data_IF_640832346445
#
_entry.id   IF_640832346445
#
_cell.length_a   1.000
_cell.length_b   1.000
_cell.length_c   1.000
_cell.angle_alpha   90.00
_cell.angle_beta   90.00
_cell.angle_gamma   90.00
#
_symmetry.space_group_name_H-M   'P 1'
#
loop_
_entity.id
_entity.type
_entity.pdbx_description
1 polymer ?
#
# COMPACT_ATOMS: atom_id res chain seq x y z
N UNK A 1 -1.12 -5.54 28.16
CA UNK A 1 -1.44 -6.97 27.06
C UNK A 1 -0.46 -7.49 26.48
N UNK A 2 -0.56 -8.91 26.22
CA UNK A 2 0.80 -8.99 25.65
C UNK A 2 0.94 -8.97 24.28
N UNK A 3 1.99 -8.70 23.72
CA UNK A 3 2.17 -8.76 22.19
C UNK A 3 1.94 -9.93 21.43
N UNK A 4 1.27 -10.83 21.57
CA UNK A 4 0.18 -11.94 20.81
C UNK A 4 0.51 -11.60 19.36
N UNK A 5 1.46 -12.30 18.74
CA UNK A 5 1.70 -12.92 17.32
C UNK A 5 0.91 -13.73 17.05
N UNK A 6 -0.59 -13.26 15.68
CA UNK A 6 -1.46 -14.64 15.95
C UNK A 6 -1.20 -15.12 14.80
N UNK A 7 -1.07 -16.30 15.47
CA UNK A 7 -0.65 -17.73 14.98
C UNK A 7 -1.13 -17.83 13.38
N UNK A 8 -0.63 -17.67 12.08
CA UNK A 8 -1.19 -18.30 11.21
C UNK A 8 -1.83 -19.79 10.89
N UNK A 9 -1.67 -20.36 12.19
CA UNK A 9 -2.42 -21.91 11.77
C UNK A 9 -3.89 -21.80 12.04
N UNK A 10 -4.49 -20.39 12.88
CA UNK A 10 -5.55 -20.59 13.15
C UNK A 10 -6.21 -19.12 11.87
N UNK A 11 -6.82 -19.77 11.08
CA UNK A 11 -7.03 -18.44 10.14
C UNK A 11 -8.48 -18.11 10.33
N UNK A 12 -9.31 -18.90 11.43
CA UNK A 12 -10.73 -18.27 11.74
C UNK A 12 -11.58 -18.53 10.92
N UNK A 13 -11.35 -19.00 9.47
CA UNK A 13 -12.21 -19.01 8.70
C UNK A 13 -13.63 -19.30 8.94
N UNK A 14 -14.02 -20.55 9.82
CA UNK A 14 -15.45 -20.52 10.26
C UNK A 14 -16.17 -19.04 10.65
N UNK A 15 -15.62 -18.59 12.25
CA UNK A 15 -15.93 -17.40 12.54
C UNK A 15 -16.12 -16.63 12.10
N UNK A 16 -15.36 -16.09 11.12
CA UNK A 16 -15.56 -15.10 9.43
C UNK A 16 -16.48 -15.50 8.77
N UNK A 17 -17.08 -16.82 8.12
CA UNK A 17 -17.43 -16.70 7.59
C UNK A 17 -19.47 -16.80 8.12
N UNK A 18 -19.65 -17.12 9.68
CA UNK A 18 -20.67 -17.24 9.90
C UNK A 18 -20.83 -15.84 10.48
N UNK A 19 -20.18 -14.59 10.95
CA UNK A 19 -20.41 -13.23 10.52
C UNK A 19 -20.69 -12.64 9.44
N UNK A 20 -20.24 -12.92 8.61
CA UNK A 20 -20.53 -12.70 6.93
C UNK A 20 -22.07 -13.74 6.59
N UNK A 21 -22.13 -14.72 6.90
CA UNK A 21 -23.59 -15.17 6.46
C UNK A 21 -24.48 -14.67 7.71
N UNK A 22 -24.23 -14.20 8.39
CA UNK A 22 -25.37 -13.13 9.28
C UNK A 22 -25.65 -11.70 8.28
N UNK A 23 -25.15 -11.41 7.83
CA UNK A 23 -25.46 -9.83 6.83
C UNK A 23 -26.16 -10.65 5.46
N UNK A 24 -27.98 -10.83 5.07
CA UNK A 24 -28.25 -11.37 4.26
C UNK A 24 -28.23 -9.89 3.11
N UNK A 25 -27.80 -8.78 3.13
CA UNK A 25 -27.17 -7.89 1.71
C UNK A 25 -26.02 -8.78 1.34
N UNK A 26 -25.49 -8.83 2.03
CA UNK A 26 -23.99 -9.41 1.53
C UNK A 26 -24.13 -10.74 -0.05
N UNK A 27 -25.32 -11.36 0.38
CA UNK A 27 -25.54 -12.24 -0.55
C UNK A 27 -26.07 -11.83 -2.17
N UNK A 28 -26.56 -10.67 -2.41
CA UNK A 28 -26.33 -10.03 -3.96
C UNK A 28 -25.72 -9.32 -3.88
N UNK A 29 -25.36 -8.80 -5.39
CA UNK A 29 -24.44 -7.79 -5.40
C UNK A 29 -24.78 -6.54 -5.42
N UNK A 30 -26.38 -6.27 -5.90
CA UNK A 30 -26.90 -4.59 -5.61
C UNK A 30 -27.16 -4.59 -4.63
N UNK A 31 -27.36 -5.59 -3.43
CA UNK A 31 -27.77 -4.96 -2.29
C UNK A 31 -26.37 -5.08 -1.33
N UNK A 32 -25.58 -5.39 -1.69
CA UNK A 32 -24.10 -5.32 -1.15
C UNK A 32 -23.49 -4.56 -1.26
N UNK A 33 -23.67 -4.09 -2.51
CA UNK A 33 -23.26 -2.38 -2.88
C UNK A 33 -24.03 -0.96 -1.76
N UNK A 34 -25.53 -1.25 -2.07
CA UNK A 34 -26.10 -0.71 -1.79
C UNK A 34 -25.86 -0.47 -0.05
N UNK A 35 -25.86 -1.82 0.66
CA UNK A 35 -25.17 -2.07 2.22
C UNK A 35 -23.80 -0.92 2.19
N UNK A 36 -22.91 -1.59 1.38
CA UNK A 36 -21.75 -0.74 1.51
C UNK A 36 -21.70 0.97 1.30
N UNK A 37 -22.66 1.28 0.10
CA UNK A 37 -23.37 2.56 -0.10
C UNK A 37 -23.32 3.61 1.08
N UNK A 38 -24.34 2.90 1.77
CA UNK A 38 -24.97 3.90 3.14
C UNK A 38 -23.82 3.81 4.14
N UNK A 39 -22.38 2.76 4.15
CA UNK A 39 -21.87 3.08 5.38
C UNK A 39 -20.81 4.28 5.37
N UNK A 40 -21.12 4.94 7.04
CA UNK A 40 -20.19 6.36 7.18
C UNK A 40 -18.74 5.37 7.31
N UNK A 41 -18.10 6.81 7.69
CA UNK A 41 -16.81 6.37 7.72
C UNK A 41 -16.69 5.82 8.91
N UNK A 42 -17.12 6.03 10.13
CA UNK A 42 -16.83 5.65 11.11
C UNK A 42 -17.56 4.33 11.44
N UNK A 43 -18.53 3.40 10.47
CA UNK A 43 -19.09 2.60 10.40
C UNK A 43 -18.37 1.83 9.93
N UNK A 44 -17.56 2.22 8.69
CA UNK A 44 -16.52 1.04 7.88
C UNK A 44 -14.86 1.40 9.10
N UNK A 45 -14.70 2.08 10.10
CA UNK A 45 -13.59 1.75 10.97
C UNK A 45 -13.90 0.85 12.08
N UNK A 46 -15.17 0.99 12.15
CA UNK A 46 -15.78 -0.61 12.81
C UNK A 46 -15.71 -1.96 12.87
N UNK A 47 -16.22 -1.46 10.81
CA UNK A 47 -16.15 -2.70 10.18
C UNK A 47 -15.03 -3.53 10.29
N UNK A 48 -13.63 -2.48 10.13
CA UNK A 48 -12.20 -2.55 9.84
C UNK A 48 -11.43 -3.20 11.51
N UNK A 49 -12.51 -2.65 12.38
CA UNK A 49 -12.23 -2.93 13.44
C UNK A 49 -12.40 -4.61 14.10
N UNK A 50 -13.81 -4.77 13.41
CA UNK A 50 -14.46 -6.03 13.90
C UNK A 50 -13.98 -6.90 13.00
N UNK A 51 -13.78 -6.73 11.99
CA UNK A 51 -12.86 -7.65 10.99
C UNK A 51 -11.32 -7.94 11.12
N UNK A 52 -10.70 -7.04 12.15
CA UNK A 52 -9.51 -7.39 12.93
C UNK A 52 -9.51 -8.30 14.03
N UNK A 53 -10.74 -8.34 15.13
CA UNK A 53 -11.21 -8.83 16.14
C UNK A 53 -11.34 -10.33 15.39
N UNK A 54 -12.03 -10.13 14.54
CA UNK A 54 -12.56 -11.64 13.78
C UNK A 54 -11.06 -12.59 13.43
N UNK A 55 -10.46 -12.15 12.76
CA UNK A 55 -9.25 -12.39 12.77
C UNK A 55 -7.67 -12.76 13.20
N UNK A 56 -8.50 -11.66 14.72
CA UNK A 56 -6.67 -11.98 15.77
C UNK A 56 -7.13 -13.01 17.06
N UNK A 57 -8.88 -13.05 17.22
CA UNK A 57 -9.11 -13.35 18.24
C UNK A 57 -10.42 -14.18 18.34
N UNK A 58 -11.40 -14.29 16.79
CA UNK A 58 -12.25 -15.13 16.83
C UNK A 58 -13.36 -14.48 16.72
N UNK A 59 -13.55 -13.27 17.68
CA UNK A 59 -14.37 -12.80 17.75
C UNK A 59 -15.11 -11.03 17.45
N UNK A 60 -15.94 -11.03 16.85
CA UNK A 60 -16.54 -9.48 16.64
C UNK A 60 -16.19 -8.62 18.05
N UNK A 61 -15.32 -7.93 18.01
CA UNK A 61 -15.06 -7.01 18.87
C UNK A 61 -14.16 -5.48 18.28
N UNK A 62 -14.22 -4.49 18.65
CA UNK A 62 -13.49 -3.49 17.44
C UNK A 62 -12.14 -3.60 18.61
N UNK A 63 -11.73 -3.98 17.67
CA UNK A 63 -9.34 -4.35 17.98
C UNK A 63 -8.97 -2.72 17.86
N UNK A 64 -8.34 -2.40 19.04
CA UNK A 64 -7.71 -0.84 18.54
C UNK A 64 -6.71 -1.01 18.00
N UNK A 65 -6.35 0.67 17.17
CA UNK A 65 -5.68 0.30 16.19
C UNK A 65 -4.52 0.42 16.78
N UNK A 66 -3.06 -0.50 17.00
CA UNK A 66 -1.87 -0.52 17.47
C UNK A 66 -0.75 -0.77 17.15
N UNK A 67 -1.20 -0.54 15.32
CA UNK A 67 0.07 -0.66 14.56
C UNK A 67 1.69 0.38 15.00
N UNK A 68 1.77 0.54 15.32
CA UNK A 68 2.68 1.92 15.58
C UNK A 68 4.18 1.66 15.37
N UNK A 69 4.25 0.44 15.89
CA UNK A 69 5.67 -0.49 15.93
C UNK A 69 6.06 -1.18 14.84
N UNK A 70 4.96 -1.44 13.91
CA UNK A 70 4.98 -2.31 12.37
C UNK A 70 6.48 -1.98 11.70
N UNK A 71 7.72 -2.69 11.43
CA UNK A 71 8.48 -2.17 10.81
C UNK A 71 7.81 -3.23 9.46
N UNK A 72 7.69 -2.74 8.49
CA UNK A 72 8.08 -3.58 6.77
C UNK A 72 9.33 -3.02 6.45
N UNK A 73 9.87 -4.69 5.55
CA UNK A 73 11.22 -4.51 5.23
C UNK A 73 11.19 -3.72 3.62
N UNK A 74 10.37 -3.02 2.87
CA UNK A 74 10.08 -1.93 1.65
C UNK A 74 8.84 -0.64 2.20
N UNK A 75 8.53 -0.80 3.37
CA UNK A 75 7.63 0.60 3.72
C UNK A 75 7.35 0.84 5.06
N UNK A 76 7.75 2.41 5.03
CA UNK A 76 7.27 2.50 6.37
C UNK A 76 6.15 3.27 6.56
N UNK A 77 5.11 2.67 7.86
CA UNK A 77 4.03 2.55 8.06
C UNK A 77 3.50 4.13 8.36
N UNK A 78 2.75 4.51 7.67
CA UNK A 78 1.70 6.21 8.73
C UNK A 78 2.14 6.24 10.06
N UNK A 79 2.20 7.15 10.44
CA UNK A 79 2.59 7.65 11.82
C UNK A 79 0.89 7.25 12.53
N UNK A 80 1.28 6.76 13.76
CA UNK A 80 -0.29 6.24 14.74
C UNK A 80 -1.37 7.38 14.73
N UNK A 81 -1.18 8.80 14.81
CA UNK A 81 -2.53 9.78 14.34
C UNK A 81 -2.81 9.74 13.55
N UNK A 82 -2.42 9.60 12.28
CA UNK A 82 -2.72 9.46 10.64
C UNK A 82 -3.90 8.53 10.48
N UNK A 83 -3.55 7.15 11.28
CA UNK A 83 -3.85 5.88 10.64
C UNK A 83 -5.60 6.26 10.47
N UNK A 84 -6.04 6.56 11.47
CA UNK A 84 -7.68 6.88 11.32
C UNK A 84 -8.08 7.46 9.99
N UNK A 85 -7.99 8.59 10.04
CA UNK A 85 -8.11 10.00 8.83
C UNK A 85 -7.86 9.12 7.60
N UNK A 86 -6.40 8.06 7.42
CA UNK A 86 -5.75 7.35 6.36
C UNK A 86 -6.96 6.20 5.83
N UNK A 87 -7.89 5.84 6.85
CA UNK A 87 -8.46 4.35 6.19
C UNK A 87 -10.39 5.65 6.24
N UNK A 88 -10.03 6.41 6.71
CA UNK A 88 -11.55 7.18 6.24
C UNK A 88 -11.02 8.01 4.97
N UNK A 89 -10.23 8.40 4.65
CA UNK A 89 -10.44 9.00 2.97
C UNK A 89 -9.92 7.80 2.06
N UNK A 90 -9.43 6.21 2.45
CA UNK A 90 -9.50 5.31 1.99
C UNK A 90 -11.22 4.96 1.56
N UNK A 91 -12.13 5.29 2.53
CA UNK A 91 -13.60 4.74 2.37
C UNK A 91 -14.15 5.69 1.79
N UNK A 92 -13.89 6.98 2.23
CA UNK A 92 -14.29 8.31 0.90
C UNK A 92 -14.08 7.57 -0.75
N UNK A 93 -12.82 7.25 -0.63
CA UNK A 93 -12.85 6.88 -2.15
C UNK A 93 -13.50 5.45 -2.77
N UNK A 94 -13.43 4.78 -1.33
CA UNK A 94 -14.03 3.16 -1.86
C UNK A 94 -15.85 3.58 -2.26
N UNK A 95 -16.20 4.75 -1.32
CA UNK A 95 -17.36 5.07 -2.20
C UNK A 95 -18.24 5.58 -2.83
N UNK A 96 -16.97 6.64 -3.78
CA UNK A 96 -17.31 6.91 -5.01
C UNK A 96 -17.45 6.08 -6.00
N UNK A 97 -16.86 4.84 -5.94
CA UNK A 97 -17.04 3.69 -6.97
C UNK A 97 -18.46 3.48 -6.68
N UNK A 98 -18.33 3.13 -5.26
CA UNK A 98 -19.77 2.70 -5.10
C UNK A 98 -21.14 3.35 -5.20
N UNK A 99 -20.77 4.70 -5.00
CA UNK A 99 -21.79 5.41 -5.62
C UNK A 99 -22.13 5.89 -6.85
N UNK A 100 -21.10 5.40 -7.47
CA UNK A 100 -21.14 5.87 -9.72
C UNK A 100 -22.18 4.73 -10.13
N UNK A 101 -23.15 5.52 -10.22
CA UNK A 101 -24.37 4.58 -11.37
C UNK A 101 -23.88 4.23 -12.49
N UNK A 102 -23.17 5.01 -13.11
CA UNK A 102 -22.44 4.24 -14.44
C UNK A 102 -21.93 2.78 -14.43
N UNK A 103 -21.06 2.74 -13.31
CA UNK A 103 -20.56 1.41 -12.89
C UNK A 103 -20.94 0.28 -12.43
N UNK A 104 -21.36 -1.07 -13.46
CA UNK A 104 -21.99 -1.88 -12.61
C UNK A 104 -21.68 -2.75 -11.64
N UNK A 105 -22.73 -3.30 -10.58
CA UNK A 105 -22.15 -3.13 -9.04
C UNK A 105 -21.53 -4.19 -9.10
N UNK A 106 -20.59 -5.22 -9.30
CA UNK A 106 -20.01 -6.11 -9.50
C UNK A 106 -18.56 -5.48 -9.60
N UNK A 107 -18.48 -5.05 -10.92
CA UNK A 107 -16.86 -4.07 -10.67
C UNK A 107 -16.81 -2.48 -9.82
N UNK A 108 -18.18 -2.24 -9.72
CA UNK A 108 -18.39 -0.98 -8.58
C UNK A 108 -17.64 -1.77 -6.81
N UNK A 109 -18.17 -2.81 -6.18
CA UNK A 109 -17.51 -3.28 -5.59
C UNK A 109 -16.30 -3.88 -5.62
N UNK A 110 -15.85 -4.80 -6.62
CA UNK A 110 -14.57 -5.02 -7.08
C UNK A 110 -13.36 -3.84 -6.79
N UNK A 111 -13.85 -2.75 -7.34
CA UNK A 111 -13.12 -1.54 -7.03
C UNK A 111 -12.72 -0.61 -6.12
N UNK A 112 -13.80 -0.63 -5.19
CA UNK A 112 -14.04 -0.67 -3.68
C UNK A 112 -13.29 -1.72 -2.46
N UNK A 113 -13.15 -2.78 -3.10
CA UNK A 113 -12.55 -3.67 -2.45
C UNK A 113 -10.65 -3.40 -2.65
N UNK A 114 -10.80 -3.19 -3.43
CA UNK A 114 -9.20 -3.04 -4.09
C UNK A 114 -8.74 -1.90 -3.22
N UNK A 115 -9.38 -0.57 -3.36
CA UNK A 115 -9.23 0.49 -2.51
C UNK A 115 -9.44 0.29 -1.20
N UNK A 116 -10.10 -0.39 -0.80
CA UNK A 116 -10.01 -0.77 0.68
C UNK A 116 -8.88 -1.55 1.23
N UNK A 117 -8.41 -2.74 0.26
CA UNK A 117 -7.27 -3.86 0.59
C UNK A 117 -5.79 -2.85 0.07
N UNK A 118 -5.61 -1.80 -0.35
CA UNK A 118 -4.11 -1.19 -0.54
C UNK A 118 -4.36 -0.26 0.68
N UNK A 119 -5.59 0.48 0.93
CA UNK A 119 -5.26 1.28 2.11
C UNK A 119 -5.29 0.98 3.87
N UNK A 120 -5.61 -0.40 3.63
CA UNK A 120 -5.53 -0.88 4.60
C UNK A 120 -4.13 -1.78 4.82
N UNK A 121 -3.40 -2.03 3.56
CA UNK A 121 -1.97 -2.70 3.78
C UNK A 121 -0.97 -1.65 3.92
N UNK A 122 -1.51 -0.35 3.31
CA UNK A 122 0.03 0.57 3.46
C UNK A 122 -0.61 1.95 4.72
N UNK A 123 -1.56 1.88 5.04
CA UNK A 123 -1.76 2.13 6.36
C UNK A 123 -1.43 0.92 7.78
N UNK A 124 -1.69 0.13 7.32
CA UNK A 124 -1.10 -1.05 8.85
C UNK A 124 -1.33 -0.67 9.73
N UNK A 125 -2.66 -0.63 10.39
CA UNK A 125 -3.48 -0.44 11.37
C UNK A 125 -3.13 -0.89 12.68
N UNK A 126 -2.71 -2.11 12.82
CA UNK A 126 -2.88 -3.02 13.61
C UNK A 126 -1.01 -3.30 13.76
N UNK A 127 -0.52 -4.26 14.87
CA UNK A 127 0.65 -4.59 14.98
C UNK A 127 0.57 -6.15 14.47
N UNK A 128 -0.29 -6.33 14.16
CA UNK A 128 -0.45 -7.87 13.22
C UNK A 128 -1.61 -7.84 13.00
N UNK A 129 -1.77 -8.67 11.62
CA UNK A 129 -3.60 -9.04 11.28
C UNK A 129 -3.91 -8.14 9.84
N UNK A 130 -2.48 -7.20 9.44
CA UNK A 130 -3.39 -6.03 8.67
C UNK A 130 -3.32 -6.97 7.25
N UNK A 131 -2.74 -7.87 6.60
CA UNK A 131 -2.70 -8.69 5.62
C UNK A 131 -4.20 -9.23 5.77
N UNK A 132 -4.27 -10.28 6.52
CA UNK A 132 -5.47 -11.09 7.05
C UNK A 132 -6.59 -10.17 7.06
N UNK A 133 -6.47 -9.23 7.65
CA UNK A 133 -7.79 -8.31 7.85
C UNK A 133 -8.33 -7.43 6.38
N UNK A 134 -7.13 -7.20 5.63
CA UNK A 134 -7.15 -6.63 4.18
C UNK A 134 -7.80 -7.38 3.13
N UNK A 135 -7.55 -8.64 3.07
CA UNK A 135 -7.29 -9.72 2.28
C UNK A 135 -9.40 -10.32 2.51
N UNK A 136 -9.56 -10.41 3.96
CA UNK A 136 -10.80 -10.78 4.66
C UNK A 136 -12.12 -9.58 4.36
N UNK A 137 -11.65 -8.38 4.26
CA UNK A 137 -12.31 -6.98 4.05
C UNK A 137 -12.61 -6.95 2.63
N UNK A 138 -11.83 -7.18 1.72
CA UNK A 138 -11.84 -6.66 0.69
C UNK A 138 -12.55 -7.84 -0.29
N UNK A 139 -12.69 -9.36 0.29
CA UNK A 139 -13.19 -10.60 -0.04
C UNK A 139 -14.34 -10.52 0.35
N UNK A 140 -15.03 -9.88 1.78
CA UNK A 140 -16.50 -9.60 1.93
C UNK A 140 -17.19 -8.38 0.81
N UNK A 141 -16.17 -7.33 0.50
CA UNK A 141 -16.71 -6.26 -0.74
C UNK A 141 -16.91 -6.84 -1.94
N UNK A 142 -15.57 -7.68 -2.52
CA UNK A 142 -16.06 -7.88 -3.80
C UNK A 142 -17.19 -9.13 -3.97
N UNK A 143 -16.97 -10.35 -2.95
CA UNK A 143 -17.73 -11.55 -3.22
C UNK A 143 -19.03 -11.92 -1.80
N UNK A 144 -18.97 -11.11 -1.02
CA UNK A 144 -19.95 -10.86 -0.06
C UNK A 144 -19.74 -12.67 0.95
N UNK A 145 -20.91 -13.40 1.16
CA UNK A 145 -20.94 -14.36 1.71
C UNK A 145 -20.01 -15.48 0.88
N UNK A 146 -19.17 -15.54 0.78
CA UNK A 146 -18.02 -16.00 -0.18
C UNK A 146 -18.12 -17.92 0.45
N UNK A 147 -17.58 -18.88 -0.45
CA UNK A 147 -17.52 -20.26 -0.36
C UNK A 147 -16.00 -20.03 1.32
N UNK A 148 -16.94 -20.40 2.20
CA UNK A 148 -16.08 -21.08 3.14
C UNK A 148 -14.15 -21.71 3.00
N UNK A 149 -14.49 -22.64 1.99
CA UNK A 149 -13.35 -23.25 1.49
C UNK A 149 -12.10 -22.00 0.55
N UNK A 150 -12.88 -21.03 0.16
CA UNK A 150 -12.10 -20.11 -0.54
C UNK A 150 -11.84 -18.76 0.43
N UNK A 151 -12.45 -19.07 1.22
CA UNK A 151 -12.26 -18.14 2.52
C UNK A 151 -11.12 -18.67 3.50
N UNK A 152 -11.00 -19.58 3.71
CA UNK A 152 -10.08 -20.54 4.48
C UNK A 152 -8.60 -20.40 3.22
N UNK A 153 -8.73 -20.76 2.24
CA UNK A 153 -7.90 -20.76 1.15
C UNK A 153 -7.01 -19.36 1.21
N UNK A 154 -7.66 -18.24 1.23
CA UNK A 154 -7.61 -17.09 0.83
C UNK A 154 -6.23 -16.25 2.66
N UNK A 155 -6.75 -17.00 3.51
CA UNK A 155 -6.28 -16.74 4.76
C UNK A 155 -5.25 -17.56 5.23
N UNK A 156 -4.83 -18.95 4.37
CA UNK A 156 -3.95 -19.42 4.63
C UNK A 156 -2.68 -19.22 4.99
N UNK A 157 -1.86 -19.49 6.13
CA UNK A 157 -0.42 -19.11 5.79
C UNK A 157 0.49 -18.86 4.96
N UNK A 158 0.54 -20.22 4.13
CA UNK A 158 1.36 -20.66 2.96
C UNK A 158 0.30 -20.39 1.55
N UNK A 159 0.52 -19.38 0.68
CA UNK A 159 -0.01 -19.35 -0.64
C UNK A 159 -1.29 -18.70 -0.58
N UNK A 160 -2.04 -18.23 0.88
CA UNK A 160 -3.15 -17.25 0.71
C UNK A 160 -3.33 -15.81 0.36
N UNK A 161 -1.81 -15.52 0.19
CA UNK A 161 -1.07 -14.05 0.22
C UNK A 161 -1.30 -13.93 -1.86
N UNK A 162 -1.19 -15.37 -2.45
CA UNK A 162 -0.78 -15.32 -4.11
C UNK A 162 -2.37 -15.95 -4.52
N UNK A 163 -3.39 -16.31 -3.47
CA UNK A 163 -4.41 -16.61 -3.78
C UNK A 163 -5.62 -15.56 -3.87
N UNK A 164 -5.74 -14.64 -2.89
CA UNK A 164 -6.06 -13.10 -3.29
C UNK A 164 -5.25 -11.75 -2.93
N UNK A 165 -4.43 -11.93 -3.98
CA UNK A 165 -3.42 -10.75 -3.83
C UNK A 165 -3.85 -9.43 -4.30
N UNK A 166 -4.05 -8.38 -3.32
CA UNK A 166 -3.97 -7.12 -3.57
C UNK A 166 -2.94 -6.14 -3.14
N UNK A 167 -1.78 -7.02 -4.31
CA UNK A 167 -0.47 -6.16 -4.08
C UNK A 167 -0.45 -4.70 -4.18
N UNK A 168 0.05 -3.99 -2.96
CA UNK A 168 0.21 -2.95 -3.12
C UNK A 168 1.39 -2.27 -4.27
N UNK A 169 0.78 -1.71 -5.23
CA UNK A 169 2.07 -1.46 -6.32
C UNK A 169 3.10 -0.21 -5.99
N UNK A 170 4.18 -0.86 -6.03
CA UNK A 170 5.68 -0.13 -5.59
C UNK A 170 4.86 1.29 -6.95
N UNK A 171 4.64 2.27 -6.40
CA UNK A 171 4.67 3.39 -6.75
C UNK A 171 5.87 3.87 -6.91
N UNK A 172 7.01 3.49 -7.97
CA UNK A 172 7.79 3.91 -7.85
C UNK A 172 8.41 5.17 -7.37
N UNK A 173 9.20 4.66 -6.27
CA UNK A 173 9.68 6.53 -5.31
C UNK A 173 10.94 6.59 -6.25
N UNK A 174 10.70 7.54 -7.64
CA UNK A 174 11.51 8.55 -7.87
C UNK A 174 10.46 10.02 -7.85
N UNK A 175 10.41 10.40 -6.42
CA UNK A 175 10.36 11.87 -5.87
C UNK A 175 12.04 12.04 -5.90
N UNK A 176 12.35 11.83 -7.61
CA UNK A 176 13.63 13.06 -8.14
C UNK A 176 12.89 14.32 -8.03
N UNK A 177 12.56 14.78 -6.90
CA UNK A 177 12.19 16.29 -6.79
C UNK A 177 13.57 17.02 -7.70
N UNK A 178 12.84 17.45 -8.78
CA UNK A 178 13.92 18.07 -10.30
C UNK A 178 14.78 19.03 -9.15
N UNK A 179 15.93 19.25 -9.54
CA UNK A 179 16.61 20.53 -8.72
C UNK A 179 16.11 21.82 -9.16
N UNK A 180 15.69 22.66 -8.11
CA UNK A 180 15.08 23.95 -8.21
C UNK A 180 16.03 24.60 -7.66
N UNK A 181 16.77 25.57 -8.22
CA UNK A 181 18.16 26.41 -8.39
C UNK A 181 18.92 27.07 -6.60
N UNK A 182 18.14 26.60 -5.71
CA UNK A 182 18.57 27.12 -4.44
C UNK A 182 18.53 25.32 -3.57
N UNK A 183 18.17 24.68 -3.72
CA UNK A 183 18.47 23.30 -3.04
C UNK A 183 19.74 22.04 -3.30
N UNK A 184 20.82 21.78 -2.69
CA UNK A 184 21.31 21.17 -2.84
C UNK A 184 20.86 19.71 -3.96
N UNK A 185 22.19 19.80 -4.89
CA UNK A 185 22.21 18.56 -5.76
C UNK A 185 22.13 17.02 -5.58
N UNK A 186 23.46 16.93 -4.18
CA UNK A 186 22.59 15.69 -3.65
C UNK A 186 22.74 15.78 -2.22
N UNK A 187 21.86 14.73 -1.40
CA UNK A 187 22.10 14.80 -0.02
C UNK A 187 22.72 13.85 0.41
N UNK A 188 24.37 14.05 0.90
CA UNK A 188 24.71 12.46 1.47
C UNK A 188 24.69 11.93 3.03
N UNK A 189 24.29 10.87 3.53
CA UNK A 189 24.35 10.28 4.67
C UNK A 189 25.59 9.56 5.35
N UNK A 190 25.82 9.49 6.52
CA UNK A 190 26.65 8.64 6.84
C UNK A 190 26.39 7.24 6.60
N UNK A 191 27.15 6.36 6.13
CA UNK A 191 26.92 5.20 5.43
C UNK A 191 26.61 4.33 7.22
N UNK A 192 25.40 3.88 8.21
CA UNK A 192 24.89 3.83 9.22
C UNK A 192 24.12 2.22 8.52
N UNK A 193 23.52 1.32 9.39
CA UNK A 193 22.84 0.19 8.77
C UNK A 193 21.53 0.92 9.03
N UNK A 194 20.07 1.01 8.30
CA UNK A 194 18.90 1.34 8.68
C UNK A 194 18.28 1.06 10.20
N UNK A 195 18.28 1.43 11.10
CA UNK A 195 17.96 1.52 12.17
C UNK A 195 19.22 1.95 13.37
N UNK A 196 20.33 2.45 12.79
CA UNK A 196 21.26 2.68 13.62
C UNK A 196 21.80 4.35 13.47
N UNK A 197 21.34 4.61 12.41
CA UNK A 197 21.93 6.13 12.08
C UNK A 197 21.08 7.19 13.69
N UNK A 198 22.10 7.76 13.72
CA UNK A 198 21.50 8.64 14.59
C UNK A 198 22.02 10.23 14.03
N UNK A 199 20.86 11.29 14.64
CA UNK A 199 20.55 12.40 13.72
C UNK A 199 19.71 13.34 15.42
N UNK A 200 19.98 14.29 15.25
CA UNK A 200 19.72 15.28 16.67
C UNK A 200 18.63 15.35 17.01
N UNK A 201 17.15 14.20 15.99
CA UNK A 201 16.62 13.76 16.42
C UNK A 201 16.13 11.90 16.91
N UNK A 202 17.47 11.73 17.45
CA UNK A 202 17.95 10.42 18.09
C UNK A 202 17.31 9.26 16.68
N UNK A 203 17.61 9.83 15.65
CA UNK A 203 17.58 8.83 14.20
C UNK A 203 16.24 9.03 13.15
N UNK A 204 15.45 9.99 13.87
CA UNK A 204 13.84 9.71 12.97
C UNK A 204 14.15 10.32 11.92
N UNK A 205 15.11 11.10 11.16
CA UNK A 205 14.83 11.27 9.79
C UNK A 205 15.72 10.52 8.97
N UNK A 206 17.28 10.36 9.73
CA UNK A 206 18.42 9.79 9.07
C UNK A 206 18.21 7.94 9.00
N UNK A 207 17.00 7.63 9.58
CA UNK A 207 16.55 6.17 9.14
C UNK A 207 15.27 6.16 8.43
N UNK A 208 14.73 7.38 8.11
CA UNK A 208 13.78 7.14 7.19
C UNK A 208 14.11 7.04 5.65
N UNK A 209 13.23 6.15 5.00
CA UNK A 209 13.61 5.80 3.78
C UNK A 209 12.85 7.27 2.95
N UNK A 210 12.30 7.83 3.46
CA UNK A 210 12.01 9.46 3.32
C UNK A 210 12.86 10.63 3.10
N UNK A 211 14.02 9.91 4.03
CA UNK A 211 15.02 11.20 4.36
C UNK A 211 15.41 12.32 3.54
N UNK A 212 15.71 12.18 2.31
CA UNK A 212 16.10 13.47 1.04
C UNK A 212 14.82 13.92 0.95
N UNK A 213 13.77 13.49 0.72
CA UNK A 213 12.40 14.18 0.47
C UNK A 213 11.37 14.97 1.40
N UNK A 214 12.08 14.86 2.86
CA UNK A 214 11.81 15.56 3.95
C UNK A 214 12.52 16.22 3.93
N UNK A 215 13.97 16.31 3.93
CA UNK A 215 15.35 17.96 3.82
C UNK A 215 14.73 18.76 3.13
N UNK A 216 14.43 17.93 1.57
CA UNK A 216 13.78 18.92 0.17
C UNK A 216 12.80 19.73 0.70
N UNK A 217 12.20 19.23 1.03
CA UNK A 217 10.15 19.82 1.52
C UNK A 217 10.91 20.55 2.85
N UNK A 218 11.66 20.77 3.39
CA UNK A 218 12.16 21.83 4.39
C UNK A 218 12.48 22.86 3.82
N UNK A 219 13.60 22.41 3.23
CA UNK A 219 14.43 23.68 2.51
C UNK A 219 13.50 24.91 1.34
N UNK A 220 12.76 23.75 0.56
CA UNK A 220 11.72 24.03 -0.12
C UNK A 220 10.85 25.39 0.44
N UNK A 221 10.34 24.73 1.71
CA UNK A 221 8.76 25.56 2.41
C UNK A 221 9.83 26.51 3.42
N UNK A 222 11.06 26.71 3.84
CA UNK A 222 12.07 27.49 5.05
C UNK A 222 13.09 27.80 4.12
N UNK A 223 13.50 28.02 2.44
CA UNK A 223 14.54 27.92 2.32
C UNK A 223 15.34 29.58 2.89
N UNK A 224 14.52 30.01 3.43
CA UNK A 224 15.31 31.88 3.38
C UNK A 224 15.86 31.31 5.36
N UNK A 225 15.15 30.94 5.97
CA UNK A 225 15.37 30.49 7.17
C UNK A 225 16.39 29.56 7.34
N UNK A 226 16.42 28.74 6.37
CA UNK A 226 17.40 27.52 6.17
C UNK A 226 18.37 28.07 5.62
N UNK A 227 18.93 28.54 5.22
CA UNK A 227 20.09 29.53 4.13
C UNK A 227 21.36 29.23 4.85
N UNK A 228 21.27 29.76 5.99
CA UNK A 228 22.57 30.02 6.70
C UNK A 228 23.49 28.38 7.11
N UNK A 229 22.50 27.70 7.63
CA UNK A 229 22.40 26.14 8.06
C UNK A 229 22.93 25.68 6.94
N UNK A 230 21.90 25.46 5.77
CA UNK A 230 22.73 24.73 4.48
C UNK A 230 23.91 25.27 4.11
N UNK A 231 24.42 26.50 3.99
CA UNK A 231 25.86 26.94 3.50
C UNK A 231 26.83 26.03 4.67
N UNK A 232 26.72 26.07 5.92
CA UNK A 232 27.41 25.72 6.47
C UNK A 232 27.72 24.15 6.80
N UNK A 233 26.80 23.57 5.98
CA UNK A 233 26.76 22.06 5.84
C UNK A 233 26.79 21.15 4.96
N UNK A 234 27.10 21.84 3.64
CA UNK A 234 27.47 21.68 2.52
C UNK A 234 28.40 22.10 1.75
N UNK A 235 28.73 21.09 0.96
CA UNK A 235 30.04 21.50 0.10
C UNK A 235 30.27 21.81 -1.03
N UNK A 236 30.74 23.08 -1.29
CA UNK A 236 30.48 23.77 -2.77
C UNK A 236 31.44 23.00 -3.67
N UNK A 237 31.09 22.93 -5.26
CA UNK A 237 31.86 22.21 -5.96
C UNK A 237 31.98 23.20 -7.32
N UNK A 238 33.23 22.74 -7.67
CA UNK A 238 33.29 23.78 -8.69
C UNK A 238 32.91 24.18 -9.59
N UNK A 239 32.17 23.05 -10.52
CA UNK A 239 30.25 23.22 -11.35
C UNK A 239 29.60 24.10 -10.56
N UNK A 240 29.71 24.66 -9.36
CA UNK A 240 28.12 25.77 -8.44
C UNK A 240 27.77 24.66 -8.18
N UNK A 241 27.69 23.74 -7.95
CA UNK A 241 26.72 22.33 -7.17
C UNK A 241 26.95 22.32 -6.11
N UNK A 242 26.26 21.52 -5.49
CA UNK A 242 26.11 21.60 -3.92
C UNK A 242 26.07 20.39 -3.62
N UNK A 243 26.20 19.41 -2.15
CA UNK A 243 26.49 19.05 -1.73
C UNK A 243 26.08 19.02 0.01
N UNK A 244 24.98 18.46 0.68
CA UNK A 244 24.64 18.14 1.09
C UNK A 244 25.00 17.44 2.24
N UNK A 245 25.41 17.47 3.55
CA UNK A 245 25.46 16.67 4.69
C UNK A 245 24.16 16.62 5.67
N UNK A 246 23.35 15.64 5.36
CA UNK A 246 22.24 15.32 6.45
C UNK A 246 22.04 15.32 7.61
N UNK A 247 22.99 14.78 8.56
CA UNK A 247 22.97 14.55 9.63
C UNK A 247 23.82 15.83 10.60
N UNK A 248 24.65 16.55 9.47
CA UNK A 248 25.30 17.70 10.04
C UNK A 248 24.21 19.11 10.00
N UNK A 249 23.31 18.58 8.83
CA UNK A 249 21.98 19.96 8.29
C UNK A 249 21.06 20.21 9.47
N UNK A 250 20.83 18.50 9.91
CA UNK A 250 19.80 18.60 11.00
C UNK A 250 20.16 18.57 12.07
N UNK A 251 20.92 18.36 12.74
CA UNK A 251 21.83 19.33 14.17
C UNK A 251 22.20 20.30 13.79
N UNK A 252 22.71 21.57 12.82
CA UNK A 252 22.48 22.81 13.18
C UNK A 252 21.38 23.47 13.12
N UNK A 253 20.20 22.96 12.19
CA UNK A 253 18.54 22.87 12.33
C UNK A 253 18.02 23.01 13.95
N UNK A 254 18.32 21.75 14.56
CA UNK A 254 17.52 21.46 16.32
C UNK A 254 18.85 22.27 16.72
N UNK A 255 19.84 21.78 16.75
CA UNK A 255 20.41 23.07 18.03
C UNK A 255 20.53 24.40 17.66
N UNK A 256 19.53 25.16 16.72
CA UNK A 256 19.61 26.60 16.97
C UNK A 256 19.23 27.26 18.05
N UNK A 257 19.71 28.22 18.36
CA UNK A 257 18.76 28.87 19.89
C UNK A 257 17.90 29.73 20.28
N UNK A 258 17.48 29.60 18.39
CA UNK A 258 16.41 30.90 18.92
C UNK A 258 15.25 30.01 17.84
N UNK A 259 15.43 29.11 16.67
CA UNK A 259 14.27 28.12 15.78
C UNK A 259 14.54 26.62 16.70
N UNK A 260 15.56 26.29 17.38
CA UNK A 260 15.60 24.83 17.13
C UNK A 260 14.52 23.78 17.60
N UNK A 261 13.51 24.10 18.28
CA UNK A 261 12.24 23.14 18.77
C UNK A 261 11.09 23.50 17.55
N UNK A 262 11.15 24.41 17.08
CA UNK A 262 10.41 24.81 15.64
C UNK A 262 10.75 24.04 14.50
N UNK A 263 11.91 24.30 14.54
CA UNK A 263 12.36 23.27 13.22
C UNK A 263 12.42 22.27 13.16
N UNK A 264 12.78 21.34 14.74
CA UNK A 264 12.43 19.81 14.80
C UNK A 264 10.81 18.99 14.94
N UNK A 265 10.23 20.29 15.26
CA UNK A 265 8.99 19.89 14.99
C UNK A 265 8.22 19.98 13.73
N UNK A 266 8.63 20.82 12.71
CA UNK A 266 8.20 20.80 11.34
C UNK A 266 9.20 19.76 10.42
N UNK A 267 10.42 18.99 10.61
CA UNK A 267 10.77 18.18 10.61
C UNK A 267 10.20 17.14 10.43
N UNK A 268 9.73 17.12 11.83
CA UNK A 268 8.94 16.00 12.65
C UNK A 268 7.51 15.31 11.93
N UNK A 269 7.03 17.02 11.81
CA UNK A 269 5.84 17.08 10.80
C UNK A 269 5.97 16.26 9.28
N UNK A 270 6.52 16.91 8.80
CA UNK A 270 6.87 16.22 7.22
C UNK A 270 7.83 15.09 7.04
N UNK A 271 8.10 14.88 8.04
CA UNK A 271 8.09 12.99 8.16
C UNK A 271 6.60 12.13 8.32
N UNK A 272 5.79 12.62 9.10
CA UNK A 272 4.73 12.23 9.17
C UNK A 272 3.94 12.16 7.84
N UNK A 273 3.63 13.56 7.45
CA UNK A 273 3.44 13.62 6.07
C UNK A 273 3.76 13.07 4.82
N UNK A 274 5.35 12.65 5.15
CA UNK A 274 5.97 12.12 3.98
C UNK A 274 5.55 9.83 4.13
N UNK A 275 5.26 9.83 5.30
CA UNK A 275 4.65 8.15 5.63
C UNK A 275 3.19 8.30 5.19
N UNK A 276 2.41 8.95 5.66
CA UNK A 276 1.33 9.26 5.00
C UNK A 276 1.15 9.56 3.11
N UNK A 277 1.68 9.97 2.54
CA UNK A 277 2.07 10.22 1.91
C UNK A 277 1.61 8.93 0.46
N UNK A 278 2.52 8.09 1.33
CA UNK A 278 2.22 6.78 0.17
C UNK A 278 1.01 6.13 0.23
N UNK A 279 -0.01 6.61 1.28
CA UNK A 279 -1.65 6.24 1.17
C UNK A 279 -2.29 7.07 0.11
N UNK A 280 -1.62 8.41 0.43
CA UNK A 280 -2.43 9.73 -0.54
C UNK A 280 -2.31 9.37 -2.12
N UNK A 281 -1.12 9.13 -2.57
CA UNK A 281 -0.98 8.74 -4.11
C UNK A 281 -1.56 7.16 -4.46
N UNK A 282 -1.91 6.24 -3.27
CA UNK A 282 -2.56 4.95 -3.77
C UNK A 282 -4.29 5.67 -4.02
N UNK A 283 -4.55 6.55 -3.06
CA UNK A 283 -6.00 6.83 -2.90
C UNK A 283 -5.49 7.42 -4.53
N UNK A 284 -5.22 8.54 -4.97
CA UNK A 284 -5.32 9.46 -6.13
C UNK A 284 -5.04 8.68 -7.63
N UNK A 285 -4.10 7.79 -7.14
CA UNK A 285 -4.42 6.84 -8.38
C UNK A 285 -5.50 5.74 -8.81
N UNK A 286 -6.48 5.47 -7.74
CA UNK A 286 -7.66 4.87 -7.38
C UNK A 286 -8.68 6.26 -8.75
N UNK A 287 -8.21 7.26 -7.59
CA UNK A 287 -9.61 8.11 -8.16
C UNK A 287 -8.97 8.82 -9.70
N UNK A 288 -7.88 8.61 -10.39
CA UNK A 288 -7.76 9.06 -11.74
C UNK A 288 -8.41 8.51 -12.77
N UNK A 289 -9.01 9.53 -13.41
CA UNK A 289 -9.87 9.10 -14.39
C UNK A 289 -10.06 8.22 -15.70
N UNK A 290 -8.84 7.56 -15.61
CA UNK A 290 -9.09 6.25 -16.52
C UNK A 290 -9.70 5.35 -16.41
N UNK A 291 -10.85 5.70 -15.94
CA UNK A 291 -12.10 5.00 -15.14
C UNK A 291 -12.28 3.36 -16.26
N UNK A 292 -11.97 2.87 -17.56
CA UNK A 292 -11.99 2.00 -18.20
C UNK A 292 -10.62 0.80 -18.10
N UNK A 293 -9.56 1.30 -17.23
CA UNK A 293 -8.17 -0.04 -17.61
C UNK A 293 -7.96 -0.53 -16.31
N UNK A 294 -8.98 -0.60 -14.99
CA UNK A 294 -8.77 -1.43 -13.68
C UNK A 294 -9.27 -2.28 -13.46
N UNK A 295 -10.12 -3.06 -14.75
CA UNK A 295 -11.12 -3.87 -14.75
C UNK A 295 -10.39 -5.27 -14.59
N UNK A 296 -10.92 -6.02 -13.40
CA UNK A 296 -11.10 -6.64 -13.01
C UNK A 296 -10.25 -7.89 -12.27
N UNK A 297 -10.32 -8.01 -11.09
CA UNK A 297 -9.79 -9.25 -10.08
C UNK A 297 -10.65 -10.47 -10.03
N UNK A 298 -10.38 -11.71 -10.57
CA UNK A 298 -10.69 -12.86 -10.53
C UNK A 298 -9.89 -14.54 -9.97
N UNK A 299 -10.17 -14.84 -9.47
CA UNK A 299 -9.25 -16.09 -8.78
C UNK A 299 -9.44 -17.75 -8.89
N UNK A 300 -8.87 -18.36 -8.97
CA UNK A 300 -9.36 -19.81 -9.06
C UNK A 300 -8.77 -20.53 -10.68
N UNK A 301 -7.85 -20.92 -10.86
CA UNK A 301 -7.41 -22.23 -10.34
C UNK A 301 -6.26 -23.36 -10.71
N UNK A 302 -5.58 -23.17 -9.96
CA UNK A 302 -3.87 -24.48 -10.14
C UNK A 302 -3.01 -25.16 -9.17
N UNK A 303 -3.71 -25.94 -8.90
CA UNK A 303 -2.44 -27.06 -8.37
C UNK A 303 -0.78 -27.43 -8.61
N UNK A 304 -0.14 -26.89 -7.72
CA UNK A 304 1.29 -26.76 -8.19
C UNK A 304 2.02 -27.78 -8.15
N UNK A 305 2.58 -28.05 -9.60
CA UNK A 305 3.69 -29.29 -9.34
C UNK A 305 5.38 -28.96 -10.12
N UNK A 306 6.26 -29.59 -10.02
CA UNK A 306 7.83 -29.08 -10.60
C UNK A 306 7.32 -28.70 -11.33
N UNK A 307 6.57 -28.92 -12.71
CA UNK A 307 6.74 -27.89 -14.30
C UNK A 307 6.39 -26.79 -13.80
N UNK A 308 6.45 -26.31 -12.69
CA UNK A 308 6.33 -24.72 -12.66
C UNK A 308 7.33 -23.82 -12.71
N UNK A 309 8.74 -24.66 -12.51
CA UNK A 309 9.83 -24.07 -12.72
C UNK A 309 10.29 -24.16 -14.29
N UNK A 310 9.85 -24.66 -15.13
CA UNK A 310 9.55 -24.71 -16.45
C UNK A 310 8.80 -23.54 -17.35
N UNK A 311 7.73 -23.58 -16.79
CA UNK A 311 6.43 -22.47 -17.03
C UNK A 311 6.99 -21.46 -16.40
N UNK A 312 7.50 -21.18 -15.14
CA UNK A 312 8.67 -19.69 -15.18
C UNK A 312 9.09 -19.05 -15.62
N UNK A 313 9.98 -20.17 -16.33
CA UNK A 313 10.82 -19.31 -17.39
C UNK A 313 10.14 -19.38 -18.56
N UNK A 314 9.12 -20.10 -19.10
CA UNK A 314 8.50 -19.96 -20.52
C UNK A 314 7.34 -18.62 -20.42
N UNK A 315 7.37 -18.17 -18.33
CA UNK A 315 6.20 -16.48 -18.47
C UNK A 315 7.24 -15.77 -18.42
N UNK A 316 8.55 -16.36 -18.27
CA UNK A 316 9.95 -14.83 -18.37
C UNK A 316 9.89 -14.15 -19.55
N UNK A 317 10.24 -16.00 -20.57
CA UNK A 317 10.76 -15.33 -21.81
C UNK A 317 9.42 -14.93 -22.65
N UNK A 318 8.25 -15.24 -22.59
CA UNK A 318 6.93 -14.60 -23.11
C UNK A 318 6.93 -13.04 -22.74
N UNK A 319 7.09 -12.90 -21.48
CA UNK A 319 6.59 -11.44 -20.63
C UNK A 319 8.20 -10.86 -21.47
N UNK A 320 9.07 -11.07 -22.13
CA UNK A 320 10.35 -10.50 -22.35
C UNK A 320 10.00 -10.26 -24.02
N UNK A 321 9.55 -10.98 -24.59
CA UNK A 321 8.97 -11.38 -25.78
C UNK A 321 7.85 -10.19 -26.25
N UNK A 322 6.92 -10.16 -25.34
CA UNK A 322 6.04 -8.81 -25.44
C UNK A 322 6.55 -7.22 -25.00
N UNK A 323 7.05 -7.66 -23.47
CA UNK A 323 7.83 -6.61 -23.66
C UNK A 323 9.08 -5.84 -24.32
N UNK A 324 10.00 -6.67 -25.57
CA UNK A 324 10.85 -6.55 -26.57
C UNK A 324 9.74 -5.89 -27.70
N UNK A 325 8.45 -6.43 -27.78
CA UNK A 325 7.78 -6.02 -29.06
C UNK A 325 7.12 -4.43 -28.89
N UNK A 326 7.27 -4.31 -27.52
CA UNK A 326 6.18 -2.73 -27.26
C UNK A 326 7.31 -1.72 -26.39
N UNK A 327 8.63 -2.06 -26.53
CA UNK A 327 9.60 -1.18 -26.13
C UNK A 327 10.30 -0.23 -26.89
N UNK A 328 9.88 -1.07 -28.33
CA UNK A 328 10.24 -0.72 -29.66
C UNK A 328 9.50 1.23 -29.46
N UNK A 329 8.28 1.35 -29.16
CA UNK A 329 7.02 2.82 -29.27
C UNK A 329 7.34 3.48 -27.99
N UNK A 330 7.34 3.04 -26.93
CA UNK A 330 7.42 4.24 -25.67
C UNK A 330 7.56 3.24 -24.37
N UNK A 331 7.87 3.80 -23.38
CA UNK A 331 7.50 3.49 -21.45
C UNK A 331 5.98 3.10 -21.50
N UNK A 332 6.01 1.86 -20.88
CA UNK A 332 4.96 1.38 -20.67
C UNK A 332 4.34 1.53 -18.89
N UNK A 333 3.49 2.26 -18.82
CA UNK A 333 3.12 2.47 -17.45
C UNK A 333 2.88 1.59 -16.59
N UNK A 334 2.83 1.94 -15.34
CA UNK A 334 2.31 0.56 -14.34
C UNK A 334 0.94 -0.29 -14.30
N UNK A 335 -0.10 0.82 -14.88
CA UNK A 335 -0.88 -0.87 -15.62
C UNK A 335 -1.01 -0.90 -16.80
N UNK A 336 0.01 -0.81 -17.63
CA UNK A 336 0.27 -1.75 -18.59
C UNK A 336 0.89 -2.96 -17.92
N UNK A 337 2.05 -2.66 -17.17
CA UNK A 337 2.62 -3.82 -16.61
C UNK A 337 1.89 -5.26 -15.86
N UNK A 338 1.07 -4.14 -14.82
CA UNK A 338 0.24 -5.03 -14.64
C UNK A 338 -1.09 -5.77 -15.68
N UNK A 339 -1.45 -5.29 -16.65
CA UNK A 339 -2.50 -5.42 -17.83
C UNK A 339 -1.48 -7.15 -18.69
N UNK A 340 -0.80 -6.35 -19.05
CA UNK A 340 0.79 -7.26 -19.83
C UNK A 340 0.59 -8.59 -18.43
N UNK A 341 1.18 -8.49 -17.31
CA UNK A 341 1.33 -9.65 -16.14
C UNK A 341 -0.36 -10.86 -16.29
N UNK A 342 -1.38 -9.68 -16.09
CA UNK A 342 -2.43 -10.40 -16.18
C UNK A 342 -3.06 -10.90 -17.97
N UNK A 343 -2.89 -10.49 -18.56
CA UNK A 343 -3.05 -11.17 -20.18
C UNK A 343 -2.23 -12.02 -20.58
N UNK A 344 -1.02 -12.17 -20.02
CA UNK A 344 -0.10 -13.34 -20.08
C UNK A 344 -0.95 -14.50 -19.41
N UNK A 345 -1.48 -14.27 -17.73
CA UNK A 345 -1.94 -15.34 -17.43
C UNK A 345 -3.43 -15.28 -17.82
N UNK A 346 -4.44 -14.70 -18.78
CA UNK A 346 -5.60 -15.22 -19.42
C UNK A 346 -5.43 -16.22 -20.46
N UNK A 347 -4.30 -15.49 -21.17
CA UNK A 347 -4.03 -16.09 -22.41
C UNK A 347 -3.80 -17.31 -22.33
N UNK A 348 -3.09 -18.33 -21.58
CA UNK A 348 -2.56 -19.44 -21.31
C UNK A 348 -3.49 -20.22 -20.99
N UNK A 349 -5.08 -20.03 -20.23
CA UNK A 349 -6.23 -20.63 -19.61
C UNK A 349 -7.02 -20.74 -20.69
N UNK A 350 -7.19 -20.06 -21.54
CA UNK A 350 -7.57 -20.56 -22.83
C UNK A 350 -7.60 -21.25 -23.74
N UNK A 351 -6.27 -20.93 -24.47
CA UNK A 351 -5.49 -22.26 -24.83
C UNK A 351 -5.92 -23.41 -24.35
N UNK A 352 -5.73 -24.47 -22.87
CA UNK A 352 -5.70 -25.09 -22.34
C UNK A 352 -6.94 -25.78 -22.47
N UNK A 353 -8.55 -24.71 -22.47
CA UNK A 353 -9.75 -25.61 -22.83
C UNK A 353 -10.24 -26.00 -24.10
N UNK A 354 -9.31 -25.27 -25.16
CA UNK A 354 -9.31 -25.45 -26.67
C UNK A 354 -8.40 -26.89 -27.01
N UNK A 355 -7.53 -27.39 -26.67
CA UNK A 355 -7.30 -28.75 -26.79
C UNK A 355 -7.77 -29.73 -25.86
N UNK A 356 -8.22 -29.53 -24.78
CA UNK A 356 -9.34 -30.29 -24.01
C UNK A 356 -10.99 -30.54 -24.64
N UNK A 357 -11.23 -29.41 -25.32
CA UNK A 357 -12.50 -29.67 -25.95
C UNK A 357 -12.21 -30.27 -27.55
N UNK A 358 -10.92 -30.02 -28.11
CA UNK A 358 -10.51 -30.94 -29.08
C UNK A 358 -10.14 -32.60 -28.96
N UNK A 359 -9.95 -32.91 -27.88
CA UNK A 359 -9.44 -34.53 -26.83
C UNK A 359 -10.26 -35.36 -26.65
N UNK A 360 -11.82 -34.29 -26.62
CA UNK A 360 -12.89 -35.53 -26.06
C UNK A 360 -14.01 -35.52 -27.33
#
# INVERSE_FOLDING_TARGET
MSNEIVSHKDNRAEDITEFFNSQEQLKDSTQRRDYFEHLDENEFLDLVQQTAGLVRTGKVENQHFDGETVGLMTHEVPDQREKEQLLRDTWTVAKEFLSDAEIPDEDALDYAALTVAGGLLYAHPFMDGNGRTSRTLSYMIARGNGDKQELHDILAETGGGRNWQVAPVPLVTSGQSVFEGKQPKSIEWEDTFVGEAEDALGGAIANSRYKDAIIRKFIEKYGELAGEQIKGSSLQHEDGTSTLNGEEFIAKLVNDPEAGMTNADELMKLHREARADYVHRFLKAMQLKEKTQLRRIRQGDFEITDQDDEFQRGRKQTIIKEFGKRSVNGLLTPAEQQLVQHRSYSRIRHGKERDEDIAA
#
